data_IF_929310755263
#
_entry.id   IF_929310755263
#
_cell.length_a   1.000
_cell.length_b   1.000
_cell.length_c   1.000
_cell.angle_alpha   90.00
_cell.angle_beta   90.00
_cell.angle_gamma   90.00
#
_symmetry.space_group_name_H-M   'P 1'
#
loop_
_entity.id
_entity.type
_entity.pdbx_description
1 polymer ?
#
# COMPACT_ATOMS: atom_id res chain seq x y z
N UNK A 1 12.53 -13.17 6.13
CA UNK A 1 11.37 -11.94 6.04
C UNK A 1 10.21 -12.80 5.44
N UNK A 2 9.01 -12.36 5.69
CA UNK A 2 8.02 -13.20 5.39
C UNK A 2 7.68 -12.12 3.99
N UNK A 3 6.87 -12.54 2.64
CA UNK A 3 6.62 -12.30 1.60
C UNK A 3 4.55 -11.00 2.16
N UNK A 4 4.55 -10.40 1.79
CA UNK A 4 3.22 -10.07 1.82
C UNK A 4 2.29 -9.08 0.34
N UNK A 5 1.54 -10.07 0.16
CA UNK A 5 0.92 -9.53 -0.75
C UNK A 5 -0.19 -7.97 -0.10
N UNK A 6 -0.15 -6.70 -0.75
CA UNK A 6 -0.90 -5.43 -0.63
C UNK A 6 -1.84 -4.91 -1.35
N UNK A 7 -3.04 -4.73 -0.88
CA UNK A 7 -3.87 -4.39 -2.50
C UNK A 7 -4.17 -2.89 -1.48
N UNK A 8 -4.05 -1.94 -2.16
CA UNK A 8 -4.91 -0.63 -1.85
C UNK A 8 -5.28 0.38 -2.84
N UNK A 9 -5.57 1.44 -2.65
CA UNK A 9 -6.47 2.76 -3.64
C UNK A 9 -5.64 4.03 -2.82
N UNK A 10 -5.38 4.91 -3.71
CA UNK A 10 -5.46 6.13 -3.44
C UNK A 10 -5.78 6.78 -4.51
N UNK A 11 -5.99 8.34 -4.23
CA UNK A 11 -6.55 9.39 -5.03
C UNK A 11 -5.39 10.26 -4.48
N UNK A 12 -4.89 11.78 -4.75
CA UNK A 12 -4.58 12.62 -5.00
C UNK A 12 -5.19 13.84 -6.12
N UNK A 13 -4.41 15.11 -6.02
CA UNK A 13 -4.97 16.00 -6.89
C UNK A 13 -4.60 15.51 -8.34
N UNK A 14 -3.58 14.57 -9.14
CA UNK A 14 -3.40 14.32 -10.54
C UNK A 14 -4.45 13.53 -10.79
N UNK A 15 -5.17 12.41 -9.73
CA UNK A 15 -6.14 11.72 -10.44
C UNK A 15 -7.50 12.26 -10.62
N UNK A 16 -7.52 13.65 -10.67
CA UNK A 16 -8.97 14.56 -10.21
C UNK A 16 -10.08 13.88 -9.30
N UNK A 17 -9.50 13.27 -7.78
CA UNK A 17 -10.06 12.50 -7.16
C UNK A 17 -10.39 11.33 -7.37
N UNK A 18 -10.45 11.13 -8.52
CA UNK A 18 -10.56 9.52 -8.57
C UNK A 18 -9.43 8.80 -7.71
N UNK A 19 -10.11 7.22 -7.00
CA UNK A 19 -9.64 6.47 -6.71
C UNK A 19 -8.35 5.25 -7.59
N UNK A 20 -7.14 5.25 -7.48
CA UNK A 20 -6.58 4.53 -8.06
C UNK A 20 -5.95 2.75 -7.35
N UNK A 21 -6.47 1.56 -8.09
CA UNK A 21 -5.93 0.71 -6.98
C UNK A 21 -4.71 0.11 -7.79
N UNK A 22 -4.30 -0.04 -6.77
CA UNK A 22 -3.01 -0.97 -6.79
C UNK A 22 -2.59 -2.35 -6.14
N UNK A 23 -1.79 -2.88 -6.49
CA UNK A 23 -1.07 -4.15 -6.20
C UNK A 23 0.26 -4.28 -5.76
N UNK A 24 0.66 -4.89 -4.51
CA UNK A 24 2.05 -4.81 -4.77
C UNK A 24 2.62 -5.96 -3.27
N UNK A 25 3.70 -6.66 -4.02
CA UNK A 25 4.67 -7.92 -2.64
C UNK A 25 5.39 -7.10 -2.06
N UNK A 26 5.36 -7.27 -0.76
CA UNK A 26 6.66 -6.53 0.47
C UNK A 26 7.46 -7.46 1.09
N UNK A 27 8.71 -7.56 1.11
CA UNK A 27 9.35 -8.54 2.16
C UNK A 27 8.67 -7.90 3.47
N UNK A 28 9.05 -8.04 4.37
CA UNK A 28 8.82 -7.46 5.67
C UNK A 28 8.71 -8.98 7.11
N UNK A 29 8.80 -8.28 7.92
CA UNK A 29 8.73 -9.46 9.03
C UNK A 29 7.66 -9.34 9.70
N UNK A 30 6.53 -8.63 9.74
CA UNK A 30 5.35 -8.80 10.10
C UNK A 30 4.15 -7.74 8.91
N UNK A 31 2.80 -8.16 8.95
CA UNK A 31 2.00 -7.32 8.65
C UNK A 31 2.31 -5.55 8.97
N UNK A 32 2.22 -5.12 10.24
CA UNK A 32 2.26 -3.88 10.07
C UNK A 32 3.73 -3.49 9.60
N UNK A 33 4.94 -4.00 9.60
CA UNK A 33 6.30 -3.91 8.99
C UNK A 33 5.74 -4.02 7.54
N UNK A 34 5.21 -4.50 6.88
CA UNK A 34 4.89 -4.70 5.13
C UNK A 34 4.14 -3.25 5.29
N UNK A 35 3.19 -2.67 5.35
CA UNK A 35 2.24 -1.26 5.67
C UNK A 35 3.06 -0.60 5.32
N UNK A 36 4.10 -0.32 6.52
CA UNK A 36 4.56 0.86 6.82
C UNK A 36 5.44 0.57 5.31
N UNK A 37 6.36 -0.15 4.90
CA UNK A 37 6.86 -0.17 3.90
C UNK A 37 6.49 0.48 2.55
N UNK A 38 4.93 -0.26 2.13
CA UNK A 38 4.64 0.29 1.63
C UNK A 38 4.15 1.46 1.38
N UNK A 39 3.54 2.12 2.36
CA UNK A 39 3.33 3.75 2.37
C UNK A 39 4.55 4.38 2.07
N UNK A 40 5.51 3.97 2.44
CA UNK A 40 7.23 4.57 2.08
C UNK A 40 7.45 4.63 0.51
N UNK A 41 7.76 3.54 -0.01
CA UNK A 41 7.43 3.23 -1.44
C UNK A 41 7.19 3.93 -2.76
N UNK A 42 5.60 4.05 -2.04
CA UNK A 42 4.67 4.28 -2.59
C UNK A 42 4.38 5.83 -2.54
N UNK A 43 4.92 6.80 -1.52
CA UNK A 43 4.13 7.90 -0.86
C UNK A 43 3.13 8.07 -0.24
N UNK A 44 2.20 6.99 0.10
CA UNK A 44 1.11 7.51 0.31
C UNK A 44 1.01 7.94 1.98
N UNK A 45 -0.15 9.05 1.58
CA UNK A 45 -0.33 10.01 2.69
C UNK A 45 0.37 11.52 2.34
N UNK A 46 1.14 11.32 1.69
CA UNK A 46 1.48 12.65 1.10
C UNK A 46 1.39 13.15 0.64
N UNK A 47 0.51 14.07 0.65
CA UNK A 47 -0.37 15.02 0.10
C UNK A 47 -1.71 14.25 -0.94
N UNK A 48 -1.41 12.80 -0.76
CA UNK A 48 -2.92 11.75 -1.32
C UNK A 48 -3.41 11.39 0.03
N UNK A 49 -4.58 10.54 -0.62
CA UNK A 49 -5.36 9.79 0.65
C UNK A 49 -5.28 8.17 -0.07
N UNK A 50 -5.49 7.47 0.99
CA UNK A 50 -5.05 6.36 0.38
C UNK A 50 -5.74 5.01 1.85
N UNK A 51 -6.03 3.95 0.78
CA UNK A 51 -7.21 2.83 2.28
C UNK A 51 -6.18 1.43 1.18
N UNK A 52 -5.56 1.04 2.48
CA UNK A 52 -5.07 -0.40 2.55
C UNK A 52 -6.35 -1.11 2.60
N UNK A 53 -6.82 -2.15 1.94
CA UNK A 53 -7.61 -2.86 2.33
C UNK A 53 -7.35 -4.44 2.07
N UNK A 54 -6.38 -4.57 1.89
CA UNK A 54 -6.14 -6.48 2.06
C UNK A 54 -4.53 -6.33 2.09
N UNK A 55 -4.04 -7.48 3.22
CA UNK A 55 -2.94 -7.44 3.46
C UNK A 55 -3.08 -9.09 3.44
N UNK A 56 -2.23 -10.00 2.73
CA UNK A 56 -2.17 -11.27 3.02
C UNK A 56 -0.69 -11.93 2.62
N UNK A 57 -0.05 -12.65 4.01
CA UNK A 57 0.79 -13.21 4.04
C UNK A 57 1.01 -14.38 2.97
N UNK A 58 2.26 -13.80 1.89
CA UNK A 58 2.20 -15.24 0.92
C UNK A 58 3.04 -16.36 1.33
N UNK A 59 2.71 -17.51 1.72
CA UNK A 59 3.89 -18.82 2.04
C UNK A 59 4.38 -19.19 0.62
#
# INVERSE_FOLDING_TARGET
>A
MKRYNIKFKYRDESSNGKWNEQECTIYADSKYAAEKECKKIYGLGIDCEYIIYEVTEII
#
